data_IF_910584185370
#
_entry.id   IF_910584185370
#
_cell.length_a   1.000
_cell.length_b   1.000
_cell.length_c   1.000
_cell.angle_alpha   90.00
_cell.angle_beta   90.00
_cell.angle_gamma   90.00
#
_symmetry.space_group_name_H-M   'P 1'
#
loop_
_entity.id
_entity.type
_entity.pdbx_description
1 polymer ?
#
# COMPACT_ATOMS: atom_id res chain seq x y z
N UNK A 1 -4.04 10.84 2.50
CA UNK A 1 -3.43 10.41 3.99
C UNK A 1 -4.52 9.90 3.82
N UNK A 2 -5.43 8.54 3.61
CA UNK A 2 -6.55 8.00 4.73
C UNK A 2 -6.24 8.02 5.77
N UNK A 3 -7.44 8.56 6.34
CA UNK A 3 -7.83 9.06 8.14
C UNK A 3 -8.52 7.64 8.77
N UNK A 4 -7.98 7.07 9.75
CA UNK A 4 -8.66 6.43 10.63
C UNK A 4 -9.74 6.51 10.72
N UNK A 5 -11.18 5.65 10.52
CA UNK A 5 -12.34 5.86 10.93
C UNK A 5 -12.25 5.45 12.22
N UNK A 6 -12.78 6.52 13.75
CA UNK A 6 -12.58 6.05 15.00
C UNK A 6 -13.66 5.01 15.53
N UNK A 7 -13.06 3.97 15.87
CA UNK A 7 -13.99 3.53 16.58
C UNK A 7 -14.85 3.82 18.04
N UNK A 8 -16.15 3.70 18.43
CA UNK A 8 -16.81 3.92 19.74
C UNK A 8 -17.18 3.06 20.77
N UNK A 9 -17.65 3.04 21.08
CA UNK A 9 -18.52 2.44 22.53
C UNK A 9 -17.84 0.80 22.48
N UNK A 10 -16.73 0.32 22.40
CA UNK A 10 -16.38 -0.91 23.02
C UNK A 10 -16.81 -1.00 25.11
N UNK A 11 -17.78 -1.58 24.98
CA UNK A 11 -18.70 -1.25 26.12
C UNK A 11 -18.46 -2.70 27.15
N UNK A 12 -17.91 -3.55 26.74
CA UNK A 12 -18.16 -4.85 27.37
C UNK A 12 -16.69 -4.96 27.94
N UNK A 13 -16.35 -4.61 29.07
CA UNK A 13 -15.27 -5.26 30.06
C UNK A 13 -14.32 -6.68 29.59
N UNK A 14 -15.37 -7.70 29.56
CA UNK A 14 -15.03 -9.15 29.83
C UNK A 14 -15.29 -9.89 28.28
N UNK A 15 -15.25 -9.31 27.37
CA UNK A 15 -14.78 -9.86 26.16
C UNK A 15 -13.54 -9.64 24.76
N UNK A 16 -12.56 -9.50 24.63
CA UNK A 16 -11.53 -9.10 24.16
C UNK A 16 -11.60 -9.67 22.65
N UNK A 17 -12.57 -10.72 22.51
CA UNK A 17 -12.91 -11.52 21.17
C UNK A 17 -14.00 -10.60 20.53
N UNK A 18 -14.60 -10.26 21.47
CA UNK A 18 -16.30 -9.04 20.69
C UNK A 18 -15.56 -8.26 20.72
N UNK A 19 -14.51 -7.31 21.44
CA UNK A 19 -14.29 -6.07 20.73
C UNK A 19 -12.83 -6.41 19.74
N UNK A 20 -12.48 -7.42 19.39
CA UNK A 20 -11.32 -7.67 18.05
C UNK A 20 -12.55 -7.88 17.06
N UNK A 21 -13.75 -8.60 16.90
CA UNK A 21 -14.67 -8.53 15.87
C UNK A 21 -15.14 -7.51 15.08
N UNK A 22 -15.71 -6.10 16.10
CA UNK A 22 -15.85 -5.06 16.06
C UNK A 22 -14.62 -4.11 15.17
N UNK A 23 -13.77 -4.35 15.53
CA UNK A 23 -12.11 -3.58 15.24
C UNK A 23 -11.85 -3.90 13.79
N UNK A 24 -11.48 -5.33 13.89
CA UNK A 24 -11.66 -5.87 12.53
C UNK A 24 -12.08 -5.75 11.37
N UNK A 25 -13.54 -5.75 11.55
CA UNK A 25 -14.88 -5.61 10.48
C UNK A 25 -14.38 -3.72 10.03
N UNK A 26 -14.24 -3.01 10.73
CA UNK A 26 -14.17 -1.59 10.81
C UNK A 26 -12.77 -1.52 9.53
N UNK A 27 -11.36 -2.13 10.42
CA UNK A 27 -10.17 -2.27 9.65
C UNK A 27 -10.28 -2.68 8.19
N UNK A 28 -11.44 -3.78 7.81
CA UNK A 28 -11.23 -4.36 6.53
C UNK A 28 -11.81 -3.74 6.22
N UNK A 29 -13.35 -3.07 6.11
CA UNK A 29 -13.91 -2.10 5.52
C UNK A 29 -13.41 -0.74 4.64
N UNK A 30 -12.08 -0.61 5.42
CA UNK A 30 -11.38 0.67 5.48
C UNK A 30 -10.58 0.39 3.97
N UNK A 31 -9.61 -1.08 3.97
CA UNK A 31 -9.43 -1.35 2.99
C UNK A 31 -10.05 -1.66 2.00
N UNK A 32 -11.58 -2.43 1.95
CA UNK A 32 -12.40 -2.23 0.90
C UNK A 32 -12.87 -1.20 0.07
N UNK A 33 -12.88 -0.37 1.04
CA UNK A 33 -13.46 1.16 0.36
C UNK A 33 -12.38 1.56 -0.75
N UNK A 34 -11.49 1.07 -0.66
CA UNK A 34 -10.29 0.98 -1.89
C UNK A 34 -10.12 -0.07 -3.28
N UNK A 35 -11.28 -1.03 -2.87
CA UNK A 35 -10.98 -2.34 -3.91
C UNK A 35 -11.50 -1.45 -5.26
N UNK A 36 -12.54 -0.33 -5.79
CA UNK A 36 -12.55 -0.15 -6.86
C UNK A 36 -11.36 0.45 -7.16
N UNK A 37 -10.76 1.66 -6.84
CA UNK A 37 -9.44 2.41 -6.60
C UNK A 37 -8.42 1.78 -6.98
N UNK A 38 -8.17 0.40 -6.76
CA UNK A 38 -6.71 -0.79 -6.83
C UNK A 38 -6.73 -0.87 -8.56
N UNK A 39 -8.31 -1.09 -9.53
CA UNK A 39 -8.31 -1.18 -10.46
C UNK A 39 -7.50 -0.17 -11.47
N UNK A 40 -7.25 1.01 -11.14
CA UNK A 40 -6.98 2.08 -12.33
C UNK A 40 -5.41 2.15 -11.75
N UNK A 41 -4.11 2.23 -12.45
CA UNK A 41 -2.67 2.15 -11.71
C UNK A 41 -2.90 3.74 -11.92
N UNK A 42 -3.60 4.83 -12.26
CA UNK A 42 -3.31 6.11 -12.31
C UNK A 42 -3.92 6.81 -10.80
N UNK A 43 -4.41 5.77 -9.95
CA UNK A 43 -4.75 6.45 -8.71
C UNK A 43 -3.29 6.43 -7.38
N UNK A 44 -2.91 6.74 -7.74
CA UNK A 44 -1.69 7.05 -7.44
C UNK A 44 -1.76 7.10 -5.55
N UNK A 45 -2.70 8.11 -5.23
CA UNK A 45 -3.05 8.49 -3.59
C UNK A 45 -3.89 7.36 -3.29
N UNK A 46 -4.71 6.93 -3.97
CA UNK A 46 -5.86 6.01 -3.04
C UNK A 46 -5.18 4.28 -2.93
N UNK A 47 -4.07 4.25 -4.14
CA UNK A 47 -3.24 2.85 -3.92
C UNK A 47 -2.10 3.52 -2.70
N UNK A 48 -1.32 4.37 -2.33
CA UNK A 48 -1.26 4.92 -0.68
C UNK A 48 -1.91 4.85 0.37
N UNK A 49 -3.29 5.05 0.42
CA UNK A 49 -3.97 5.53 1.49
C UNK A 49 -4.56 3.67 1.48
N UNK A 50 -4.91 3.24 0.48
CA UNK A 50 -5.12 1.81 0.29
C UNK A 50 -4.07 0.83 1.12
N UNK A 51 -2.67 1.42 0.86
CA UNK A 51 -1.69 0.70 1.34
C UNK A 51 -1.74 1.06 3.57
N UNK A 52 -1.86 2.48 3.47
CA UNK A 52 -1.87 2.66 5.32
C UNK A 52 -3.12 2.30 5.77
N UNK A 53 -4.12 2.25 4.95
CA UNK A 53 -5.22 1.11 5.77
C UNK A 53 -4.91 -0.76 5.90
N UNK A 54 -4.52 -1.11 4.96
CA UNK A 54 -3.53 -2.65 5.30
C UNK A 54 -2.90 -3.07 6.03
N UNK A 55 -1.80 -1.82 6.20
CA UNK A 55 -0.83 -1.73 7.54
C UNK A 55 -1.61 -1.47 8.53
N UNK A 56 -2.61 -0.41 9.02
CA UNK A 56 -3.55 -0.60 9.94
C UNK A 56 -4.49 -1.70 10.39
N UNK A 57 -4.61 -2.52 9.42
CA UNK A 57 -5.28 -4.21 9.20
C UNK A 57 -3.96 -5.08 9.88
N UNK A 58 -3.25 -5.04 9.41
CA UNK A 58 -2.14 -5.67 9.74
C UNK A 58 -1.54 -5.82 11.10
N UNK A 59 -1.57 -4.64 11.54
CA UNK A 59 -1.14 -4.68 13.60
C UNK A 59 -2.49 -4.43 14.19
N UNK A 60 -3.70 -4.59 13.48
CA UNK A 60 -4.62 -5.08 14.35
C UNK A 60 -4.71 -6.23 14.48
N UNK A 61 -4.64 -7.06 13.39
CA UNK A 61 -4.69 -8.44 13.24
C UNK A 61 -3.68 -9.16 14.00
N UNK A 62 -2.21 -8.45 14.34
CA UNK A 62 -1.34 -8.82 15.00
C UNK A 62 -1.48 -8.32 16.40
N UNK A 63 -2.03 -7.36 17.00
CA UNK A 63 -2.57 -7.54 18.36
C UNK A 63 -3.71 -8.63 18.83
N UNK A 64 -4.49 -8.62 18.11
CA UNK A 64 -5.37 -9.57 18.53
C UNK A 64 -5.19 -11.17 18.31
N UNK A 65 -4.10 -11.46 17.60
CA UNK A 65 -3.71 -12.82 17.13
C UNK A 65 -3.73 -13.88 18.08
N UNK A 66 -3.67 -13.34 19.74
CA UNK A 66 -3.75 -14.21 20.78
C UNK A 66 -5.29 -14.71 21.04
N UNK A 67 -6.00 -14.28 20.78
CA UNK A 67 -7.23 -13.90 21.09
C UNK A 67 -8.35 -14.74 19.80
N UNK A 68 -7.16 -15.37 18.47
CA UNK A 68 -8.39 -15.81 17.25
C UNK A 68 -7.78 -16.86 17.05
N UNK A 69 -8.65 -17.51 16.85
CA UNK A 69 -7.82 -18.91 15.25
C UNK A 69 -6.86 -19.02 14.96
N UNK A 70 -5.89 -19.81 15.76
CA UNK A 70 -4.23 -19.33 14.92
C UNK A 70 -4.20 -20.17 13.54
N UNK A 71 -4.46 -21.13 13.22
CA UNK A 71 -4.27 -21.43 11.71
C UNK A 71 -5.30 -20.52 10.97
N UNK A 72 -6.17 -19.74 11.15
CA UNK A 72 -7.28 -18.61 10.36
C UNK A 72 -6.26 -17.56 10.47
N UNK A 73 -5.75 -16.94 11.88
CA UNK A 73 -5.40 -15.70 11.06
C UNK A 73 -3.78 -15.36 10.83
N UNK A 74 -2.93 -16.79 10.92
CA UNK A 74 -1.82 -17.22 10.37
C UNK A 74 -2.07 -16.79 8.50
N UNK A 75 -2.86 -17.11 8.29
CA UNK A 75 -3.55 -17.01 7.12
C UNK A 75 -3.84 -15.98 6.21
N UNK A 76 -4.74 -15.02 7.35
CA UNK A 76 -5.38 -13.76 7.05
C UNK A 76 -4.14 -12.91 7.08
N UNK A 77 -3.43 -13.29 8.11
CA UNK A 77 -1.80 -11.97 8.14
C UNK A 77 -1.11 -12.34 6.76
N UNK A 78 -0.79 -13.47 6.64
CA UNK A 78 0.17 -13.73 5.40
C UNK A 78 -0.63 -12.72 4.18
N UNK A 79 -1.64 -12.34 4.00
CA UNK A 79 -2.62 -12.01 2.69
C UNK A 79 -2.51 -10.80 3.09
N UNK A 80 -2.70 -10.30 4.28
CA UNK A 80 -3.05 -8.64 4.49
C UNK A 80 -0.94 -8.30 4.33
N UNK A 81 -0.63 -8.97 4.80
CA UNK A 81 1.21 -8.58 4.51
C UNK A 81 1.52 -8.57 3.23
N UNK A 82 1.10 -9.70 2.90
CA UNK A 82 1.58 -9.42 1.08
C UNK A 82 0.73 -8.16 0.39
N UNK A 83 -0.68 -8.30 0.21
CA UNK A 83 -1.27 -6.48 -0.15
C UNK A 83 -0.30 -5.26 0.32
N UNK A 84 -0.04 -5.64 2.06
CA UNK A 84 0.91 -4.39 1.91
C UNK A 84 2.08 -4.07 1.38
N UNK A 85 2.46 -4.91 1.15
CA UNK A 85 3.99 -5.41 0.47
C UNK A 85 4.27 -4.70 -1.01
N UNK A 86 3.29 -5.60 -1.84
CA UNK A 86 2.72 -5.26 -2.92
C UNK A 86 2.63 -3.54 -3.23
N UNK A 87 1.34 -3.13 -2.59
CA UNK A 87 1.76 -1.50 -2.23
C UNK A 87 2.27 -0.69 -1.99
N UNK A 88 3.74 -1.41 -1.25
CA UNK A 88 4.67 -0.76 -0.40
C UNK A 88 5.88 -0.59 -1.64
N UNK A 89 6.05 -1.82 -2.50
CA UNK A 89 6.89 -1.38 -3.50
C UNK A 89 6.62 -0.46 -4.49
N UNK A 90 5.33 -0.23 -4.79
CA UNK A 90 4.69 0.32 -5.82
C UNK A 90 4.80 2.20 -5.63
N UNK A 91 4.52 2.02 -3.96
CA UNK A 91 4.41 3.58 -3.79
C UNK A 91 5.91 4.11 -3.22
N UNK A 92 7.27 2.81 -3.41
CA UNK A 92 8.21 3.41 -3.32
C UNK A 92 8.66 3.92 -4.64
N UNK A 93 8.23 3.42 -5.70
CA UNK A 93 8.39 3.99 -7.08
C UNK A 93 7.84 5.31 -7.40
N UNK A 94 6.39 5.23 -6.86
CA UNK A 94 5.74 7.03 -6.67
C UNK A 94 6.30 8.16 -6.48
N UNK A 95 7.60 7.62 -5.34
CA UNK A 95 8.05 8.47 -4.15
C UNK A 95 9.02 8.99 -5.26
N UNK A 96 10.01 8.17 -5.66
CA UNK A 96 11.23 8.28 -6.12
C UNK A 96 11.30 8.52 -7.19
N UNK A 97 10.25 8.15 -8.58
CA UNK A 97 10.57 9.13 -9.57
C UNK A 97 10.43 9.95 -9.61
N UNK A 98 9.21 11.06 -8.63
CA UNK A 98 9.33 12.38 -8.93
C UNK A 98 10.49 13.15 -8.01
N UNK A 99 11.14 12.55 -7.46
CA UNK A 99 12.44 13.08 -6.59
C UNK A 99 13.46 12.81 -7.18
N UNK A 100 13.54 11.68 -8.22
CA UNK A 100 14.90 11.88 -9.42
C UNK A 100 13.98 12.85 -10.48
N UNK A 101 13.26 13.02 -11.00
CA UNK A 101 12.52 13.97 -11.83
C UNK A 101 13.05 15.60 -11.70
N UNK A 102 12.88 15.44 -10.38
CA UNK A 102 13.68 17.09 -9.63
C UNK A 102 14.89 17.12 -9.70
N UNK A 103 15.73 16.19 -9.51
CA UNK A 103 17.02 15.98 -9.16
C UNK A 103 17.97 16.05 -10.56
N UNK A 104 16.88 15.69 -11.79
CA UNK A 104 17.33 15.77 -13.10
C UNK A 104 17.50 17.09 -12.95
N UNK A 105 16.19 18.14 -13.01
CA UNK A 105 16.54 19.22 -13.72
C UNK A 105 17.38 20.16 -13.24
N UNK A 106 17.53 20.00 -11.58
CA UNK A 106 18.51 20.53 -10.78
C UNK A 106 19.85 20.40 -11.84
N UNK A 107 20.20 18.80 -12.20
CA UNK A 107 21.22 18.84 -12.98
C UNK A 107 21.44 19.51 -14.08
N UNK A 108 20.75 19.18 -14.65
CA UNK A 108 20.61 20.38 -16.58
C UNK A 108 20.61 21.56 -16.17
N UNK A 109 20.06 22.12 -15.25
CA UNK A 109 19.93 23.96 -15.20
C UNK A 109 21.75 24.32 -14.56
N UNK A 110 22.19 22.82 -13.87
CA UNK A 110 23.39 23.55 -13.28
C UNK A 110 24.38 23.03 -14.27
N UNK A 111 24.31 22.03 -15.32
CA UNK A 111 25.16 22.25 -16.18
C UNK A 111 24.72 23.17 -17.86
N UNK A 112 23.53 23.39 -18.03
CA UNK A 112 23.66 24.57 -18.70
C UNK A 112 23.95 25.94 -18.27
N UNK A 113 24.42 26.08 -17.13
CA UNK A 113 24.72 27.33 -16.49
C UNK A 113 26.30 27.40 -16.44
N UNK A 114 26.78 25.98 -16.67
CA UNK A 114 27.94 25.91 -16.37
C UNK A 114 29.04 26.16 -17.83
N UNK A 115 27.44 25.36 -18.96
CA UNK A 115 28.49 25.70 -20.51
C UNK A 115 28.19 27.38 -20.59
N UNK A 116 27.30 27.98 -20.50
CA UNK A 116 27.39 29.31 -20.43
C UNK A 116 28.21 30.35 -20.13
N UNK A 117 29.22 29.88 -19.24
CA UNK A 117 30.14 30.70 -18.15
C UNK A 117 31.71 29.75 -18.93
N UNK A 118 31.62 29.07 -19.91
CA UNK A 118 33.00 28.51 -20.44
C UNK A 118 32.27 28.56 -21.36
N UNK A 119 33.96 28.51 -22.49
CA UNK A 119 33.89 28.08 -24.13
C UNK A 119 34.16 26.51 -23.73
N UNK A 120 33.58 25.57 -24.78
CA UNK A 120 33.19 24.45 -24.47
C UNK A 120 33.96 23.57 -24.93
N UNK A 121 34.42 22.76 -23.94
CA UNK A 121 34.68 21.27 -23.67
C UNK A 121 34.06 20.68 -22.74
N UNK A 122 32.59 20.30 -23.21
CA UNK A 122 32.07 19.57 -22.07
C UNK A 122 32.07 17.94 -22.53
N UNK A 123 32.12 17.18 -21.64
CA UNK A 123 32.09 15.83 -21.36
C UNK A 123 30.96 15.47 -23.12
N UNK A 124 31.63 14.18 -23.42
CA UNK A 124 30.15 13.65 -24.35
C UNK A 124 28.77 13.30 -23.82
N UNK A 125 29.06 12.62 -22.70
CA UNK A 125 27.59 12.59 -21.72
C UNK A 125 27.27 13.51 -20.48
N UNK A 126 26.30 13.96 -20.16
CA UNK A 126 25.84 14.81 -19.54
C UNK A 126 26.01 13.77 -18.14
N UNK A 127 25.93 13.95 -17.26
CA UNK A 127 25.65 13.71 -15.51
C UNK A 127 24.57 13.36 -15.68
N UNK A 128 22.92 13.49 -16.27
CA UNK A 128 21.41 13.51 -16.34
C UNK A 128 21.92 12.35 -16.87
N UNK A 129 22.54 11.35 -18.05
CA UNK A 129 22.16 10.06 -18.56
C UNK A 129 21.75 8.88 -17.61
N UNK A 130 22.41 8.90 -16.56
CA UNK A 130 22.31 7.94 -15.33
C UNK A 130 20.73 8.54 -15.00
N UNK A 131 20.64 9.80 -14.60
CA UNK A 131 19.50 9.40 -14.04
C UNK A 131 18.15 9.40 -15.26
N UNK A 132 18.05 10.19 -16.20
CA UNK A 132 17.25 9.59 -17.42
C UNK A 132 17.08 7.94 -17.60
N UNK A 133 17.79 7.05 -17.65
CA UNK A 133 17.98 5.46 -17.62
C UNK A 133 17.37 5.14 -16.00
N UNK A 134 17.87 5.57 -14.84
CA UNK A 134 17.07 5.12 -13.72
C UNK A 134 15.58 5.98 -13.62
N UNK A 135 15.22 6.70 -13.71
CA UNK A 135 13.85 7.00 -14.14
C UNK A 135 13.20 6.55 -15.39
N UNK A 136 13.53 5.46 -15.90
CA UNK A 136 13.26 5.04 -16.72
C UNK A 136 13.33 3.67 -16.62
N UNK A 137 13.96 3.07 -16.02
CA UNK A 137 13.70 2.30 -15.25
C UNK A 137 12.85 1.81 -14.32
N UNK A 138 12.49 2.71 -12.95
CA UNK A 138 11.88 3.00 -11.98
C UNK A 138 10.01 2.88 -12.60
N UNK A 139 9.85 3.42 -13.38
CA UNK A 139 8.38 3.79 -13.94
C UNK A 139 8.46 2.40 -14.53
N UNK A 140 9.28 1.64 -15.60
CA UNK A 140 9.07 -0.16 -16.04
C UNK A 140 8.46 -0.51 -14.70
N UNK A 141 9.35 -0.75 -13.19
CA UNK A 141 9.19 -1.41 -12.35
C UNK A 141 8.08 -0.92 -12.02
N UNK A 142 7.56 -0.30 -12.12
CA UNK A 142 6.37 0.46 -11.23
C UNK A 142 5.26 -0.21 -11.71
N UNK A 143 5.15 0.05 -13.25
CA UNK A 143 3.99 -0.88 -14.06
C UNK A 143 4.10 -2.34 -13.91
N UNK A 144 5.24 -3.37 -13.64
CA UNK A 144 5.43 -4.35 -13.31
C UNK A 144 4.82 -4.69 -12.02
N UNK A 145 5.31 -4.26 -11.05
CA UNK A 145 4.78 -4.17 -9.52
C UNK A 145 2.78 -3.76 -9.79
N UNK A 146 2.96 -3.42 -10.51
CA UNK A 146 1.19 -2.89 -10.16
C UNK A 146 0.57 -4.11 -10.93
N UNK A 147 1.14 -4.57 -12.27
CA UNK A 147 0.31 -5.60 -12.82
C UNK A 147 0.50 -7.09 -12.26
N UNK A 148 1.27 -7.11 -11.25
CA UNK A 148 1.68 -8.42 -10.94
C UNK A 148 0.65 -8.16 -9.31
N UNK A 149 0.32 -6.97 -8.78
CA UNK A 149 -0.31 -6.61 -8.27
C UNK A 149 -2.46 -7.02 -8.53
N UNK A 150 -2.30 -6.29 -9.54
CA UNK A 150 -3.98 -6.72 -10.13
C UNK A 150 -3.99 -8.36 -10.65
N UNK A 151 -3.11 -8.53 -11.08
CA UNK A 151 -3.12 -10.28 -11.54
C UNK A 151 -2.96 -11.29 -9.87
N UNK A 152 -2.25 -10.79 -8.98
CA UNK A 152 -2.68 -11.11 -7.44
C UNK A 152 -4.42 -11.00 -7.14
N UNK A 153 -4.44 -9.66 -6.78
CA UNK A 153 -5.46 -9.64 -6.33
C UNK A 153 -7.29 -9.97 -6.90
N UNK A 154 -6.90 -10.19 -8.62
CA UNK A 154 -7.68 -10.87 -9.12
C UNK A 154 -8.14 -12.36 -9.36
N UNK A 155 -6.65 -12.49 -9.33
CA UNK A 155 -6.77 -14.33 -8.60
C UNK A 155 -7.09 -14.34 -7.06
N UNK A 156 -7.43 -13.97 -6.40
CA UNK A 156 -8.51 -14.25 -4.86
C UNK A 156 -9.88 -15.12 -5.47
N UNK A 157 -9.48 -15.77 -4.32
CA UNK A 157 -11.29 -16.77 -4.68
C UNK A 157 -12.45 -15.83 -4.16
N UNK A 158 -13.78 -15.99 -5.33
CA UNK A 158 -14.74 -15.73 -5.10
C UNK A 158 -15.60 -15.44 -3.89
N UNK A 159 -15.50 -16.81 -3.03
CA UNK A 159 -16.10 -16.96 -2.18
C UNK A 159 -15.02 -16.71 -0.93
N UNK A 160 -13.99 -15.54 -1.58
CA UNK A 160 -13.52 -14.45 -0.54
C UNK A 160 -12.40 -14.68 0.69
N UNK A 161 -11.33 -14.56 0.45
CA UNK A 161 -10.02 -13.94 1.56
C UNK A 161 -11.55 -13.12 2.24
N UNK A 162 -11.72 -11.60 2.24
CA UNK A 162 -13.01 -10.98 2.63
C UNK A 162 -14.00 -11.80 3.62
N UNK A 163 -14.56 -13.07 2.81
CA UNK A 163 -15.12 -14.05 3.75
C UNK A 163 -14.53 -14.40 4.51
N UNK A 164 -13.58 -14.88 4.87
CA UNK A 164 -12.61 -15.76 5.37
C UNK A 164 -12.18 -14.88 6.69
N UNK A 165 -12.00 -13.56 6.40
CA UNK A 165 -11.57 -12.54 7.31
C UNK A 165 -13.18 -12.07 8.28
N UNK A 166 -14.19 -11.94 7.37
CA UNK A 166 -15.59 -11.65 8.22
C UNK A 166 -15.78 -13.24 8.33
N UNK A 167 -15.82 -14.59 8.19
CA UNK A 167 -16.01 -15.93 9.06
C UNK A 167 -15.34 -15.63 10.27
N UNK A 168 -13.89 -15.49 10.14
CA UNK A 168 -13.06 -14.82 11.34
C UNK A 168 -13.81 -14.25 12.58
N UNK A 169 -15.15 -13.03 12.05
CA UNK A 169 -15.84 -12.51 12.84
C UNK A 169 -17.04 -13.28 13.32
N UNK A 170 -17.33 -14.13 14.56
CA UNK A 170 -18.47 -14.58 14.36
C UNK A 170 -19.37 -13.37 14.73
N UNK A 171 -21.31 -13.90 14.63
CA UNK A 171 -21.96 -12.96 14.39
C UNK A 171 -21.74 -12.81 16.22
N UNK A 172 -22.06 -11.12 16.59
CA UNK A 172 -22.70 -11.02 17.93
C UNK A 172 -23.33 -11.54 18.34
N UNK A 173 -23.57 -12.08 19.89
CA UNK A 173 -24.80 -12.86 20.37
C UNK A 173 -25.45 -11.76 20.00
N UNK A 174 -26.92 -12.10 19.57
CA UNK A 174 -28.42 -11.54 19.57
C UNK A 174 -28.43 -11.20 20.89
N UNK A 175 -28.69 -9.80 21.25
CA UNK A 175 -28.75 -9.28 22.13
C UNK A 175 -30.61 -9.78 22.38
N UNK A 176 -30.52 -10.62 23.95
CA UNK A 176 -32.14 -11.63 24.79
C UNK A 176 -32.74 -9.97 25.00
#
# INVERSE_FOLDING_TARGET
>A
MAKAIPIYKLTEPDAPFLASVAVLRVRLGEVMDFAPAILDPANVSELHDMRIAAKRLRYTLEVFAPALPPDQIKTVLAMVANLQERLGAIHDCDVLVPLLEETLTREEDRERKKALRKKPELPPYFAAEGLVSLIAGKRTEREQLYNELIAWWQALPPESFWESVSALIPKAPSAK
#
